data_IF_911168650653
#
_entry.id   IF_911168650653
#
_cell.length_a   1.000
_cell.length_b   1.000
_cell.length_c   1.000
_cell.angle_alpha   90.00
_cell.angle_beta   90.00
_cell.angle_gamma   90.00
#
_symmetry.space_group_name_H-M   'P 1'
#
loop_
_entity.id
_entity.type
_entity.pdbx_description
1 polymer ?
#
# COMPACT_ATOMS: atom_id res chain seq x y z
N UNK A 1 -12.43 -8.75 4.54
CA UNK A 1 -10.92 -8.42 5.21
C UNK A 1 -10.93 -7.96 6.55
N UNK A 2 -10.10 -8.07 7.67
CA UNK A 2 -9.86 -8.01 8.90
C UNK A 2 -10.14 -6.17 9.52
N UNK A 3 -10.74 -6.21 10.18
CA UNK A 3 -10.89 -4.72 10.73
C UNK A 3 -9.73 -4.01 11.63
N UNK A 4 -9.12 -5.28 12.21
CA UNK A 4 -7.99 -5.12 13.22
C UNK A 4 -6.56 -6.18 12.76
N UNK A 5 -5.27 -6.08 13.01
CA UNK A 5 -4.49 -7.16 13.75
C UNK A 5 -4.54 -8.40 14.16
N UNK A 6 -4.37 -9.35 13.43
CA UNK A 6 -5.07 -10.63 13.92
C UNK A 6 -3.10 -11.27 14.60
N UNK A 7 -3.42 -12.12 15.76
CA UNK A 7 -2.74 -13.10 15.92
C UNK A 7 -2.18 -14.01 14.80
N UNK A 8 -3.62 -14.65 14.24
CA UNK A 8 -3.09 -15.84 13.17
C UNK A 8 -3.26 -15.06 11.91
N UNK A 9 -2.48 -16.10 11.11
CA UNK A 9 -2.33 -15.96 9.45
C UNK A 9 -3.58 -16.13 8.71
N UNK A 10 -4.11 -15.03 8.02
CA UNK A 10 -5.12 -15.29 7.18
C UNK A 10 -4.99 -15.04 5.84
N UNK A 11 -6.06 -15.12 4.81
CA UNK A 11 -5.70 -14.96 3.17
C UNK A 11 -7.74 -14.57 3.15
N UNK A 12 -7.61 -13.09 2.64
CA UNK A 12 -8.72 -12.92 1.67
C UNK A 12 -8.76 -12.97 0.29
N UNK A 13 -9.61 -13.62 -0.74
CA UNK A 13 -9.55 -14.16 -2.00
C UNK A 13 -10.70 -13.01 -2.40
N UNK A 14 -10.59 -12.90 -3.52
CA UNK A 14 -11.34 -11.97 -3.95
C UNK A 14 -11.12 -11.77 -5.83
N UNK A 15 -11.71 -11.95 -6.89
CA UNK A 15 -11.95 -10.89 -8.41
C UNK A 15 -11.75 -9.77 -8.03
N UNK A 16 -10.86 -9.34 -9.08
CA UNK A 16 -10.59 -7.66 -9.54
C UNK A 16 -12.24 -6.88 -9.93
N UNK A 17 -13.13 -8.12 -10.00
CA UNK A 17 -14.42 -7.49 -10.46
C UNK A 17 -15.69 -8.32 -9.72
N UNK A 18 -16.63 -8.22 -9.33
CA UNK A 18 -17.81 -9.05 -9.06
C UNK A 18 -17.82 -10.74 -9.00
N UNK A 19 -17.38 -10.79 -10.39
CA UNK A 19 -17.05 -12.39 -10.61
C UNK A 19 -15.42 -13.41 -9.90
N UNK A 20 -15.55 -14.14 -10.05
CA UNK A 20 -14.58 -14.86 -10.10
C UNK A 20 -14.14 -15.29 -11.87
N UNK A 21 -15.12 -16.02 -12.31
CA UNK A 21 -15.03 -16.47 -13.98
C UNK A 21 -15.07 -14.70 -14.47
N UNK A 22 -14.50 -14.97 -15.79
CA UNK A 22 -14.78 -13.99 -16.80
C UNK A 22 -16.28 -13.52 -17.09
N UNK A 23 -16.91 -12.52 -16.98
CA UNK A 23 -18.03 -12.26 -17.15
C UNK A 23 -17.82 -10.55 -18.34
N UNK A 24 -18.54 -10.65 -19.33
CA UNK A 24 -18.88 -10.05 -20.63
C UNK A 24 -18.88 -8.56 -20.41
N UNK A 25 -20.12 -8.57 -19.28
CA UNK A 25 -20.91 -7.72 -19.13
C UNK A 25 -20.04 -5.94 -17.35
N UNK A 26 -18.75 -6.69 -17.03
CA UNK A 26 -18.05 -6.22 -16.34
C UNK A 26 -17.35 -5.28 -17.03
N UNK A 27 -16.93 -3.66 -16.70
CA UNK A 27 -16.48 -3.01 -17.25
C UNK A 27 -15.45 -1.98 -15.91
N UNK A 28 -15.41 -1.06 -16.47
CA UNK A 28 -14.59 -0.14 -15.45
C UNK A 28 -15.18 0.45 -13.81
N UNK A 29 -16.38 0.53 -13.91
CA UNK A 29 -16.94 0.29 -12.79
C UNK A 29 -16.89 -0.43 -12.01
N UNK A 30 -17.21 -1.87 -12.54
CA UNK A 30 -17.53 -3.34 -11.61
C UNK A 30 -15.86 -3.59 -11.15
N UNK A 31 -14.84 -2.99 -12.10
CA UNK A 31 -13.17 -3.59 -11.75
C UNK A 31 -12.75 -2.51 -10.73
N UNK A 32 -12.42 -3.34 -9.57
CA UNK A 32 -11.25 -2.69 -8.65
C UNK A 32 -10.53 -1.43 -9.27
N UNK A 33 -10.48 -0.06 -8.96
CA UNK A 33 -9.85 0.99 -9.56
C UNK A 33 -8.08 0.52 -9.08
N UNK A 34 -7.32 0.67 -9.94
CA UNK A 34 -6.01 0.81 -9.45
C UNK A 34 -5.22 1.07 -7.68
N UNK A 35 -5.60 2.27 -7.82
CA UNK A 35 -5.50 2.92 -6.38
C UNK A 35 -6.30 1.64 -5.22
N UNK A 36 -7.07 1.75 -5.61
CA UNK A 36 -8.02 0.80 -4.61
C UNK A 36 -7.46 -0.28 -4.41
N UNK A 37 -6.61 -1.24 -5.54
CA UNK A 37 -6.36 -2.35 -5.19
C UNK A 37 -4.91 -2.27 -4.50
N UNK A 38 -4.12 -1.20 -5.01
CA UNK A 38 -2.90 -1.33 -4.24
C UNK A 38 -3.00 -0.98 -2.45
N UNK A 39 -4.40 0.13 -2.39
CA UNK A 39 -4.44 0.50 -1.16
C UNK A 39 -5.28 -0.79 -0.36
N UNK A 40 -6.05 -2.05 -0.73
CA UNK A 40 -6.47 -3.30 -0.57
C UNK A 40 -5.30 -3.87 0.06
N UNK A 41 -4.37 -3.97 -0.99
CA UNK A 41 -3.06 -5.34 -0.38
C UNK A 41 -2.79 -4.37 0.89
N UNK A 42 -1.85 -3.38 1.35
CA UNK A 42 -1.42 -2.73 1.84
C UNK A 42 -2.15 -2.95 3.38
N UNK A 43 -3.67 -2.30 3.02
CA UNK A 43 -4.74 -2.74 4.29
C UNK A 43 -4.52 -3.95 4.90
N UNK A 44 -4.47 -5.17 4.27
CA UNK A 44 -4.16 -6.07 4.17
C UNK A 44 -3.27 -7.42 4.94
N UNK A 45 -2.19 -6.47 4.05
CA UNK A 45 -0.60 -7.09 4.82
C UNK A 45 -0.51 -6.49 6.17
N UNK A 46 -1.25 -5.25 6.64
CA UNK A 46 -1.04 -4.68 7.63
C UNK A 46 -1.37 -4.68 8.79
N UNK A 47 -2.49 -6.04 8.46
CA UNK A 47 -3.72 -6.30 9.45
C UNK A 47 -2.89 -8.06 9.33
N UNK A 48 -1.80 -8.67 9.35
CA UNK A 48 -1.52 -10.09 8.91
C UNK A 48 -2.06 -10.72 7.78
N UNK A 49 -2.43 -10.50 6.88
CA UNK A 49 -3.27 -11.10 5.99
C UNK A 49 -2.33 -11.03 4.39
N UNK A 50 -2.92 -12.16 3.68
CA UNK A 50 -2.24 -12.17 2.37
C UNK A 50 -3.82 -11.80 1.49
N UNK A 51 -3.58 -11.50 0.25
CA UNK A 51 -4.36 -11.06 -0.64
C UNK A 51 -4.47 -12.15 -2.06
N UNK A 52 -5.13 -12.91 -1.91
CA UNK A 52 -5.36 -14.06 -2.79
C UNK A 52 -6.27 -13.29 -4.43
N UNK A 53 -5.78 -12.90 -5.31
CA UNK A 53 -6.24 -12.28 -6.55
C UNK A 53 -6.67 -12.86 -7.77
N UNK A 54 -7.93 -13.07 -7.76
CA UNK A 54 -8.38 -13.94 -8.68
C UNK A 54 -8.38 -13.05 -10.29
N UNK A 55 -8.04 -13.57 -11.07
CA UNK A 55 -8.27 -13.41 -12.36
C UNK A 55 -8.97 -14.34 -12.95
N UNK A 56 -9.60 -13.48 -13.92
CA UNK A 56 -11.09 -13.96 -14.69
C UNK A 56 -10.33 -14.16 -16.54
N UNK A 57 -9.90 -15.05 -16.92
CA UNK A 57 -9.85 -15.23 -18.30
C UNK A 57 -10.68 -15.26 -19.44
N UNK A 58 -10.64 -14.77 -20.75
CA UNK A 58 -11.85 -15.16 -21.73
C UNK A 58 -11.70 -16.54 -22.01
N UNK A 59 -12.63 -16.97 -22.76
CA UNK A 59 -13.24 -18.64 -22.66
C UNK A 59 -11.45 -18.97 -24.26
N UNK A 60 -11.11 -17.83 -25.02
CA UNK A 60 -9.76 -18.27 -26.02
C UNK A 60 -8.47 -17.55 -25.24
N UNK A 61 -8.64 -18.14 -23.51
CA UNK A 61 -7.35 -18.14 -22.59
C UNK A 61 -6.54 -16.71 -22.43
N UNK A 62 -7.58 -15.62 -23.26
CA UNK A 62 -6.22 -14.05 -23.30
C UNK A 62 -6.79 -13.77 -22.07
N UNK A 63 -6.38 -13.10 -21.19
CA UNK A 63 -6.17 -12.06 -19.64
C UNK A 63 -7.33 -10.40 -20.36
N UNK A 64 -8.63 -10.32 -20.40
CA UNK A 64 -9.24 -9.15 -20.32
C UNK A 64 -8.58 -7.81 -19.62
N UNK A 65 -8.02 -6.90 -20.90
CA UNK A 65 -7.00 -5.78 -20.80
C UNK A 65 -6.99 -4.88 -19.71
N UNK A 66 -8.73 -4.72 -19.20
CA UNK A 66 -8.73 -4.15 -17.87
C UNK A 66 -8.11 -4.65 -17.03
N UNK A 67 -8.28 -5.97 -16.50
CA UNK A 67 -7.33 -6.94 -15.18
C UNK A 67 -6.00 -6.81 -15.87
N UNK A 68 -5.51 -6.82 -17.14
CA UNK A 68 -3.80 -6.49 -17.06
C UNK A 68 -3.74 -5.84 -16.92
N UNK A 69 -4.29 -4.40 -16.95
CA UNK A 69 -3.93 -2.97 -16.81
C UNK A 69 -3.80 -2.45 -14.96
N UNK A 70 -4.66 -3.30 -14.32
CA UNK A 70 -4.75 -3.84 -12.94
C UNK A 70 -3.52 -4.55 -12.55
N UNK A 71 -3.33 -5.71 -13.19
CA UNK A 71 -2.57 -6.43 -12.60
C UNK A 71 -0.95 -5.64 -12.51
N UNK A 72 -0.73 -4.79 -14.12
CA UNK A 72 0.44 -4.12 -14.69
C UNK A 72 0.53 -2.75 -13.49
N UNK A 73 -0.36 -2.35 -12.95
CA UNK A 73 -0.42 -1.10 -12.36
C UNK A 73 0.38 -1.60 -10.56
N UNK A 74 -0.70 -2.88 -10.18
CA UNK A 74 -0.03 -3.15 -8.90
C UNK A 74 1.55 -3.76 -9.09
N UNK A 75 1.64 -4.72 -9.85
CA UNK A 75 3.15 -4.83 -10.24
C UNK A 75 4.12 -3.52 -10.54
N UNK A 76 3.67 -2.76 -11.32
CA UNK A 76 4.36 -1.06 -10.87
C UNK A 76 4.81 -1.16 -9.44
N UNK A 77 3.50 -0.72 -9.02
CA UNK A 77 3.91 -0.13 -7.59
C UNK A 77 4.93 -0.74 -6.51
N UNK A 78 4.49 -2.37 -7.03
CA UNK A 78 5.07 -3.52 -5.93
C UNK A 78 6.37 -3.73 -6.73
N UNK A 79 7.11 -3.44 -7.95
CA UNK A 79 8.39 -3.16 -8.50
C UNK A 79 9.03 -1.65 -7.45
N UNK A 80 8.53 -0.47 -7.31
CA UNK A 80 8.93 0.15 -6.25
C UNK A 80 8.52 0.13 -4.88
N UNK A 81 7.75 -0.38 -4.34
CA UNK A 81 7.21 -0.33 -3.20
C UNK A 81 7.40 -1.69 -2.22
N UNK A 82 7.37 -2.48 -2.92
CA UNK A 82 7.50 -3.96 -2.47
C UNK A 82 8.59 -4.91 -1.40
N UNK A 83 9.40 -3.90 -0.76
CA UNK A 83 10.12 -3.90 0.13
C UNK A 83 9.40 -3.73 1.96
N UNK A 84 8.28 -3.22 1.48
CA UNK A 84 7.37 -2.44 2.19
C UNK A 84 6.18 -3.44 2.75
N UNK A 85 5.94 -4.97 1.34
CA UNK A 85 5.44 -5.52 2.01
C UNK A 85 5.42 -7.04 1.82
N UNK A 86 7.11 -7.47 1.11
CA UNK A 86 7.39 -8.76 1.36
C UNK A 86 8.27 -8.68 2.23
N UNK A 87 7.89 -9.96 2.81
CA UNK A 87 8.62 -10.51 4.07
C UNK A 87 8.71 -9.57 5.57
N UNK A 88 7.17 -8.82 4.99
CA UNK A 88 6.55 -7.71 6.11
C UNK A 88 6.24 -8.56 7.23
N UNK A 89 5.97 -7.85 8.75
CA UNK A 89 4.42 -8.32 9.84
C UNK A 89 3.91 -6.54 9.73
N UNK A 90 2.92 -7.39 10.30
CA UNK A 90 1.92 -5.99 11.09
C UNK A 90 3.24 -5.45 12.03
N UNK A 91 2.86 -3.76 11.39
CA UNK A 91 3.56 -3.28 12.79
C UNK A 91 2.79 -3.52 14.61
N UNK A 92 3.02 -2.33 15.16
CA UNK A 92 2.17 -2.50 16.35
C UNK A 92 0.97 -1.79 16.53
N UNK A 93 0.38 -1.29 15.25
CA UNK A 93 -0.74 -0.89 14.93
C UNK A 93 -0.97 -0.87 13.32
N UNK A 94 -2.61 -1.30 12.50
CA UNK A 94 -2.21 -1.24 11.32
C UNK A 94 -2.31 -0.03 10.64
N UNK A 95 -2.72 0.97 11.40
CA UNK A 95 -3.32 2.19 10.43
C UNK A 95 -3.22 3.45 11.24
N UNK A 96 -2.66 4.45 10.27
CA UNK A 96 -3.19 5.95 11.23
C UNK A 96 -3.75 6.95 9.93
N UNK A 97 -3.85 8.13 10.60
CA UNK A 97 -4.02 9.59 9.05
C UNK A 97 -2.94 10.61 9.13
N UNK A 98 -2.44 10.88 8.12
CA UNK A 98 -1.67 11.94 8.60
C UNK A 98 -2.44 13.25 8.55
N UNK A 99 -2.24 14.53 9.45
CA UNK A 99 -2.52 15.63 10.07
C UNK A 99 -3.63 16.44 8.54
N UNK A 100 -3.04 16.06 7.55
CA UNK A 100 -4.35 16.01 6.51
C UNK A 100 -5.17 15.07 5.89
N UNK A 101 -5.72 14.23 6.57
CA UNK A 101 -6.10 13.39 6.78
C UNK A 101 -6.26 11.92 5.64
N UNK A 102 -5.24 11.85 4.74
CA UNK A 102 -4.49 10.69 3.97
C UNK A 102 -4.46 9.74 5.18
N UNK A 103 -4.63 8.47 4.65
CA UNK A 103 -4.61 7.17 5.40
C UNK A 103 -3.49 6.39 4.90
N UNK A 104 -3.05 5.89 6.27
CA UNK A 104 -1.48 4.96 6.41
C UNK A 104 -1.81 4.26 6.91
N UNK A 105 -0.95 3.24 6.28
CA UNK A 105 -0.79 1.41 6.57
C UNK A 105 0.42 1.05 7.52
N UNK A 106 0.88 0.96 8.28
CA UNK A 106 1.82 0.47 8.62
C UNK A 106 2.63 -1.24 8.43
N UNK A 107 3.39 -1.49 8.12
CA UNK A 107 4.41 -2.76 8.19
C UNK A 107 5.88 -2.46 8.67
N UNK A 108 6.03 -3.89 9.05
CA UNK A 108 7.52 -3.68 9.42
C UNK A 108 8.55 -5.21 9.32
N UNK A 109 9.91 -4.86 8.90
CA UNK A 109 10.40 -5.49 8.29
C UNK A 109 11.97 -5.57 9.47
N UNK A 110 12.20 -6.60 10.10
CA UNK A 110 13.46 -5.80 11.36
C UNK A 110 12.72 -5.37 12.25
N UNK A 111 13.82 -4.04 12.45
CA UNK A 111 13.73 -3.02 13.21
C UNK A 111 13.02 -1.42 12.42
N UNK A 112 13.05 -2.17 11.39
CA UNK A 112 12.38 -0.99 9.99
C UNK A 112 10.79 -0.94 10.14
N UNK A 113 10.25 0.52 10.12
CA UNK A 113 8.60 0.71 10.14
C UNK A 113 8.46 1.06 8.84
N UNK A 114 7.81 0.72 7.86
CA UNK A 114 6.96 1.00 6.76
C UNK A 114 5.67 1.50 6.83
N UNK A 115 5.53 2.99 6.31
CA UNK A 115 4.54 3.93 6.61
C UNK A 115 4.15 3.99 5.22
N UNK A 116 2.78 3.18 4.39
CA UNK A 116 2.35 3.58 3.20
C UNK A 116 1.37 4.57 3.36
N UNK A 117 1.85 5.85 3.17
CA UNK A 117 0.81 6.80 2.75
C UNK A 117 -0.07 6.33 1.31
N UNK A 118 -1.43 6.86 1.79
CA UNK A 118 -2.55 6.75 0.44
C UNK A 118 -2.57 7.98 -0.11
N UNK A 119 -2.72 7.85 -1.03
CA UNK A 119 -3.47 9.27 -2.22
C UNK A 119 -1.58 9.76 -2.61
N UNK A 120 -2.06 11.36 -2.57
CA UNK A 120 -0.77 12.24 -3.63
C UNK A 120 -0.14 13.25 -2.77
N UNK A 121 0.71 12.79 -1.81
CA UNK A 121 1.67 13.54 -0.71
C UNK A 121 2.86 14.95 -1.74
N UNK A 122 2.42 14.31 -2.78
CA UNK A 122 4.10 15.26 -3.57
C UNK A 122 4.08 16.52 -3.69
N UNK A 123 5.15 17.03 -3.29
CA UNK A 123 5.37 18.75 -2.89
C UNK A 123 4.85 18.89 -1.50
N UNK A 124 4.59 17.99 -0.49
CA UNK A 124 4.17 18.63 0.73
C UNK A 124 4.75 17.75 1.35
N UNK A 125 4.59 18.99 2.90
CA UNK A 125 5.21 18.03 3.76
C UNK A 125 3.88 17.50 4.41
N UNK A 126 4.57 15.92 5.30
CA UNK A 126 3.16 15.51 5.77
C UNK A 126 3.08 15.07 7.28
N UNK A 127 2.76 14.69 7.68
CA UNK A 127 2.80 14.50 9.43
C UNK A 127 1.86 13.87 9.87
N UNK A 128 2.78 12.46 10.53
CA UNK A 128 2.13 11.32 10.95
C UNK A 128 2.25 11.22 12.34
N UNK A 129 1.48 11.11 12.95
CA UNK A 129 1.74 10.56 14.57
C UNK A 129 1.72 9.25 15.20
N UNK A 130 2.36 9.10 16.18
CA UNK A 130 2.81 7.95 16.73
C UNK A 130 3.82 7.33 15.69
N UNK A 131 4.74 7.81 15.16
CA UNK A 131 5.82 7.38 14.36
C UNK A 131 6.91 7.44 15.32
N UNK A 132 7.57 6.44 15.46
CA UNK A 132 9.42 6.60 16.10
C UNK A 132 9.97 7.77 15.15
N UNK A 133 10.74 8.19 15.98
CA UNK A 133 12.09 9.02 15.71
C UNK A 133 13.19 8.58 14.85
N UNK A 134 14.01 8.40 13.56
CA UNK A 134 14.87 8.12 12.97
C UNK A 134 14.83 8.31 11.70
N UNK A 135 15.57 7.58 10.73
CA UNK A 135 16.10 7.78 9.32
C UNK A 135 15.00 7.35 8.42
N UNK A 136 14.69 8.84 7.71
CA UNK A 136 13.43 8.56 6.90
C UNK A 136 14.17 8.30 5.18
N UNK A 137 13.53 7.28 4.51
CA UNK A 137 13.36 7.15 3.21
C UNK A 137 12.35 6.99 2.30
N UNK A 138 11.85 7.52 1.29
CA UNK A 138 11.12 7.20 0.16
C UNK A 138 11.48 6.07 -0.94
N UNK A 139 10.87 4.90 -0.37
CA UNK A 139 11.26 3.72 -1.48
C UNK A 139 11.28 4.60 -2.70
N UNK A 140 12.03 4.32 -3.82
CA UNK A 140 12.61 4.76 -4.59
C UNK A 140 12.83 5.83 -5.08
N UNK A 141 12.89 7.09 -4.16
CA UNK A 141 13.97 7.82 -4.03
C UNK A 141 14.61 8.20 -3.02
N UNK A 142 15.23 7.51 -2.10
CA UNK A 142 16.67 7.56 -1.07
C UNK A 142 16.08 8.38 0.09
N UNK A 143 16.95 8.95 0.76
CA UNK A 143 17.05 9.72 2.37
C UNK A 143 15.73 10.89 1.86
N UNK A 144 15.00 11.18 3.27
CA UNK A 144 13.84 12.35 2.73
C UNK A 144 14.62 13.28 4.39
N UNK A 145 14.85 14.62 3.97
CA UNK A 145 14.51 15.64 4.99
C UNK A 145 13.64 15.37 6.02
N UNK A 146 13.96 15.22 7.13
CA UNK A 146 12.41 14.32 8.45
C UNK A 146 12.92 15.12 9.53
N UNK A 147 11.77 15.46 10.17
CA UNK A 147 11.88 15.65 12.09
C UNK A 147 10.97 14.98 12.73
N UNK A 148 11.52 15.22 13.76
CA UNK A 148 10.41 14.26 15.23
C UNK A 148 10.09 15.30 16.04
N UNK A 149 8.99 15.71 16.20
CA UNK A 149 8.62 16.57 16.93
C UNK A 149 7.06 16.09 17.85
N UNK A 150 6.81 15.86 19.25
CA UNK A 150 5.49 16.07 19.92
C UNK A 150 5.13 14.18 19.67
N UNK A 151 5.70 13.31 19.31
CA UNK A 151 5.71 11.99 19.19
C UNK A 151 4.97 11.56 17.33
N UNK A 152 4.86 13.08 16.52
CA UNK A 152 4.79 12.83 14.89
C UNK A 152 6.10 12.69 14.39
N UNK A 153 6.13 12.45 13.20
CA UNK A 153 7.00 12.37 12.29
C UNK A 153 6.89 13.38 10.80
N UNK A 154 7.50 14.07 10.94
CA UNK A 154 7.00 15.08 9.63
C UNK A 154 8.36 15.27 8.66
N UNK A 155 8.02 14.88 7.55
CA UNK A 155 8.52 14.42 6.07
C UNK A 155 8.32 15.07 4.85
N UNK A 156 9.67 15.78 4.44
CA UNK A 156 8.73 16.58 3.08
C UNK A 156 9.03 15.56 2.17
N UNK A 157 8.22 15.29 1.12
CA UNK A 157 7.76 14.44 0.13
C UNK A 157 8.02 15.42 -0.64
N UNK A 158 9.03 14.78 -1.94
CA UNK A 158 9.90 15.46 -3.52
C UNK A 158 8.24 15.99 -4.34
N UNK A 159 8.22 16.48 -4.72
CA UNK A 159 7.26 16.88 -5.74
C UNK A 159 7.35 16.09 -6.73
N UNK A 160 7.51 15.19 -7.04
CA UNK A 160 7.55 14.18 -7.95
C UNK A 160 8.23 12.54 -7.60
N UNK A 161 7.00 11.81 -6.58
CA UNK A 161 7.32 11.03 -6.10
C UNK A 161 7.72 9.61 -7.28
N UNK A 162 8.25 8.73 -6.48
CA UNK A 162 8.44 7.50 -8.16
C UNK A 162 7.55 6.61 -7.65
N UNK A 163 6.09 6.84 -7.33
CA UNK A 163 5.22 5.67 -7.05
C UNK A 163 3.62 6.54 -7.67
N UNK A 164 2.30 5.97 -7.80
CA UNK A 164 1.72 6.04 -7.90
C UNK A 164 0.80 5.74 -6.75
N UNK A 165 -0.77 6.46 -6.37
CA UNK A 165 -1.83 6.34 -5.95
C UNK A 165 -1.24 5.85 -4.25
N UNK A 166 -0.28 5.28 -4.12
CA UNK A 166 0.62 4.72 -3.01
C UNK A 166 1.82 5.19 -2.58
N UNK A 167 2.80 5.30 -1.59
CA UNK A 167 4.24 5.76 -1.01
C UNK A 167 4.26 4.98 0.36
N UNK A 168 5.45 4.46 0.11
CA UNK A 168 6.22 3.80 1.24
C UNK A 168 7.27 4.63 1.44
N UNK A 169 7.36 5.14 3.08
CA UNK A 169 8.24 5.43 4.01
C UNK A 169 9.04 4.83 4.84
N UNK A 170 10.11 4.41 4.41
CA UNK A 170 11.21 3.37 5.45
C UNK A 170 11.50 4.23 6.67
N UNK A 171 11.38 3.97 7.69
CA UNK A 171 12.16 4.87 8.80
C UNK A 171 12.80 3.81 9.42
N UNK A 172 14.14 3.93 9.45
CA UNK A 172 14.70 3.20 10.74
C UNK A 172 15.07 3.48 11.51
N UNK A 173 14.87 3.30 12.62
CA UNK A 173 14.64 3.60 13.98
C UNK A 173 16.04 3.98 14.18
N UNK A 174 16.65 5.09 15.24
CA UNK A 174 18.20 5.86 15.64
C UNK A 174 19.17 4.15 16.96
#
# INVERSE_FOLDING_TARGET
KMDQITDYKWETCRGLGYSFGYNAVEGEEQTIGEGELIQLLADIVSKNGNLLLNVGPRPDGSIPDIQLARLQALGNWLGVNGEAIFDTRPWQRAQAKTADGLDVRFTRKGDDVYAIVFGDPAGKEIVIPGVPAGKVALLGAGELESASSDGALKVKVPATPPSKHAHALKITPA
#
